data_IF_660919374589
#
_entry.id   IF_660919374589
#
_cell.length_a   1.000
_cell.length_b   1.000
_cell.length_c   1.000
_cell.angle_alpha   90.00
_cell.angle_beta   90.00
_cell.angle_gamma   90.00
#
_symmetry.space_group_name_H-M   'P 1'
#
loop_
_entity.id
_entity.type
_entity.pdbx_description
1 polymer ?
#
# COMPACT_ATOMS: atom_id res chain seq x y z
N UNK A 1 4.71 -6.54 14.59
CA UNK A 1 3.27 -7.21 14.61
C UNK A 1 4.00 -8.73 15.43
N UNK A 2 3.22 -9.40 15.81
CA UNK A 2 2.83 -10.41 16.95
C UNK A 2 2.39 -12.01 15.56
N UNK A 3 3.23 -12.71 15.99
CA UNK A 3 3.00 -14.23 15.19
C UNK A 3 3.00 -14.95 15.88
N UNK A 4 1.84 -15.92 16.77
CA UNK A 4 2.32 -16.88 17.64
C UNK A 4 2.41 -16.61 18.79
N UNK A 5 2.61 -15.24 19.38
CA UNK A 5 3.12 -15.03 20.82
C UNK A 5 4.76 -14.67 20.53
N UNK A 6 5.25 -14.46 19.38
CA UNK A 6 6.21 -14.30 19.06
C UNK A 6 6.44 -12.43 18.65
N UNK A 7 7.12 -11.49 19.25
CA UNK A 7 7.27 -10.24 18.22
C UNK A 7 7.87 -10.33 17.25
N UNK A 8 7.34 -10.04 16.42
CA UNK A 8 8.67 -10.03 14.40
C UNK A 8 9.11 -8.73 14.50
N UNK A 9 8.30 -7.57 14.66
CA UNK A 9 8.48 -6.31 14.85
C UNK A 9 7.65 -5.42 15.60
N UNK A 10 8.25 -4.19 15.79
CA UNK A 10 8.04 -3.41 16.56
C UNK A 10 7.21 -1.81 16.10
N UNK A 11 5.94 -1.65 16.18
CA UNK A 11 4.94 -0.58 15.66
C UNK A 11 6.49 0.13 15.38
N UNK A 12 7.08 1.07 15.78
CA UNK A 12 8.12 2.25 14.90
C UNK A 12 9.05 1.56 13.93
N UNK A 13 9.01 0.07 13.80
CA UNK A 13 9.85 -0.74 13.01
C UNK A 13 8.96 -0.61 11.51
N UNK A 14 7.77 -0.87 12.17
CA UNK A 14 6.59 -1.02 10.80
C UNK A 14 6.41 1.01 10.33
N UNK A 15 6.25 1.43 11.39
CA UNK A 15 6.64 2.91 10.88
C UNK A 15 7.71 3.39 9.50
N UNK A 16 8.72 2.98 9.96
CA UNK A 16 9.90 3.13 9.32
C UNK A 16 9.89 2.14 8.19
N UNK A 17 9.17 1.26 7.63
CA UNK A 17 9.45 0.31 6.72
C UNK A 17 8.31 1.09 5.95
N UNK A 18 6.80 1.69 6.16
CA UNK A 18 6.12 2.49 5.58
C UNK A 18 6.72 3.59 5.72
N UNK A 19 7.73 4.82 5.64
CA UNK A 19 8.06 6.09 5.57
C UNK A 19 8.55 6.09 4.32
N UNK A 20 8.69 7.32 3.75
CA UNK A 20 9.65 7.38 2.68
C UNK A 20 11.17 7.47 2.93
N UNK A 21 11.69 6.35 1.75
CA UNK A 21 13.27 6.85 2.56
C UNK A 21 13.96 6.98 0.94
N UNK A 22 13.06 8.07 -0.21
CA UNK A 22 14.45 7.99 -1.27
C UNK A 22 13.59 9.68 -1.77
N UNK A 23 13.08 9.97 -1.07
CA UNK A 23 12.77 11.36 -1.38
C UNK A 23 11.60 11.96 -2.39
N UNK A 24 12.04 13.17 -3.22
CA UNK A 24 11.26 13.33 -4.70
C UNK A 24 11.66 12.46 -5.53
N UNK A 25 12.28 11.10 -5.36
CA UNK A 25 12.73 10.46 -6.30
C UNK A 25 11.26 10.53 -7.86
N UNK A 26 10.33 9.56 -6.48
CA UNK A 26 9.20 9.04 -7.74
C UNK A 26 8.51 10.07 -7.99
N UNK A 27 7.98 11.34 -7.46
CA UNK A 27 7.67 12.50 -7.77
C UNK A 27 8.24 13.09 -9.11
N UNK A 28 9.92 13.38 -9.13
CA UNK A 28 10.31 13.19 -10.17
C UNK A 28 10.64 12.29 -11.60
N UNK A 29 9.98 10.78 -11.41
CA UNK A 29 10.04 10.14 -11.93
C UNK A 29 8.70 10.32 -12.66
N UNK A 30 7.45 11.13 -12.09
CA UNK A 30 5.94 11.23 -12.55
C UNK A 30 5.04 10.72 -11.69
N UNK A 31 5.68 9.86 -10.38
CA UNK A 31 4.46 9.44 -9.64
C UNK A 31 4.77 9.98 -8.73
N UNK A 32 3.38 11.81 -8.85
CA UNK A 32 2.49 12.38 -8.05
C UNK A 32 2.40 11.94 -6.70
N UNK A 33 2.63 12.14 -5.54
CA UNK A 33 1.78 11.82 -4.13
C UNK A 33 2.27 10.32 -3.72
N UNK A 34 3.40 9.71 -4.62
CA UNK A 34 3.84 8.52 -4.09
C UNK A 34 5.64 8.51 -3.72
N UNK A 35 5.76 7.59 -2.93
CA UNK A 35 7.14 7.34 -2.51
C UNK A 35 7.42 5.83 -2.50
N UNK A 36 8.53 5.47 -1.80
CA UNK A 36 9.15 4.57 -1.77
C UNK A 36 9.66 3.99 -0.16
N UNK A 37 9.58 2.79 0.21
CA UNK A 37 9.60 2.72 1.65
C UNK A 37 10.70 1.48 2.00
N UNK A 38 10.50 0.97 2.70
CA UNK A 38 11.76 -0.30 3.05
C UNK A 38 10.81 -1.34 2.29
N UNK A 39 11.50 -1.53 0.81
CA UNK A 39 10.93 -2.65 0.09
C UNK A 39 9.03 -3.02 -0.44
N UNK A 40 8.48 -1.26 0.19
CA UNK A 40 6.98 -1.41 -0.32
C UNK A 40 6.88 -0.21 -1.37
N UNK A 41 5.91 0.10 -1.77
CA UNK A 41 5.46 1.59 -2.57
C UNK A 41 4.94 2.34 -1.08
N UNK A 42 4.64 3.41 -0.83
CA UNK A 42 4.02 4.21 -0.24
C UNK A 42 3.51 5.61 -0.75
N UNK A 43 2.27 5.88 -0.26
CA UNK A 43 1.08 6.69 -0.79
C UNK A 43 1.06 7.94 0.71
N UNK A 44 1.98 8.86 -0.17
CA UNK A 44 2.37 9.97 0.76
C UNK A 44 1.44 11.52 0.46
N UNK A 45 0.51 11.09 -0.58
CA UNK A 45 -0.23 11.57 -0.87
C UNK A 45 -1.69 12.00 -1.45
N UNK A 46 -3.03 10.79 -0.62
CA UNK A 46 -3.84 10.21 -1.39
C UNK A 46 -4.77 10.91 -2.39
N UNK A 47 -5.01 12.32 -2.15
CA UNK A 47 -5.47 12.92 -3.35
C UNK A 47 -4.53 13.19 -4.62
N UNK A 48 -3.32 13.42 -4.42
CA UNK A 48 -2.38 13.96 -5.30
C UNK A 48 -2.07 12.70 -6.35
N UNK A 49 -2.19 11.37 -5.60
CA UNK A 49 -1.66 9.89 -6.14
C UNK A 49 -2.85 9.41 -6.77
N UNK A 50 -2.44 10.03 -8.23
CA UNK A 50 -3.51 9.74 -9.81
C UNK A 50 -3.65 8.23 -9.92
N UNK A 51 -4.83 7.63 -9.27
CA UNK A 51 -4.97 5.98 -9.53
C UNK A 51 -4.90 5.37 -8.41
N UNK A 52 -4.35 5.92 -7.80
CA UNK A 52 -4.76 5.21 -6.05
C UNK A 52 -5.49 5.38 -5.42
N UNK A 53 -6.45 4.39 -4.63
CA UNK A 53 -7.25 5.03 -3.71
C UNK A 53 -6.94 4.36 -2.11
N UNK A 54 -6.17 4.18 -1.89
CA UNK A 54 -5.57 4.21 -0.62
C UNK A 54 -5.31 5.28 -0.05
N UNK A 55 -5.79 5.41 1.43
CA UNK A 55 -5.29 6.58 2.18
C UNK A 55 -3.68 6.74 1.82
N UNK A 56 -3.76 8.31 2.42
CA UNK A 56 -1.86 8.86 2.61
C UNK A 56 -1.59 8.21 3.91
N UNK A 57 -0.34 7.35 3.91
CA UNK A 57 0.28 6.77 4.38
C UNK A 57 0.26 5.23 4.74
N UNK A 58 -0.89 4.63 3.57
CA UNK A 58 -0.52 3.40 3.04
C UNK A 58 0.09 2.53 2.00
N UNK A 59 1.00 1.56 2.23
CA UNK A 59 2.12 0.88 2.00
C UNK A 59 1.41 -0.54 1.41
N UNK A 60 2.74 -1.08 0.32
CA UNK A 60 2.20 -2.62 -0.06
C UNK A 60 3.12 -2.61 -1.31
N UNK A 61 2.64 -3.68 -1.81
CA UNK A 61 3.29 -4.25 -3.36
C UNK A 61 2.25 -4.88 -4.11
N UNK A 62 2.61 -4.82 -5.48
CA UNK A 62 2.24 -5.56 -6.90
C UNK A 62 3.36 -6.88 -6.42
N UNK A 63 2.36 -8.09 -7.34
CA UNK A 63 3.43 -9.19 -7.72
C UNK A 63 3.90 -9.67 -8.89
N UNK A 64 3.75 -10.20 -9.79
CA UNK A 64 4.20 -10.53 -11.17
C UNK A 64 2.94 -11.26 -11.37
N UNK A 65 2.12 -11.98 -10.88
CA UNK A 65 0.92 -13.16 -11.91
C UNK A 65 -0.54 -12.02 -10.67
N UNK A 66 -0.53 -11.14 -10.83
CA UNK A 66 -1.91 -10.56 -10.26
C UNK A 66 -1.74 -10.32 -9.03
N UNK A 67 -0.91 -10.73 -8.23
CA UNK A 67 -1.03 -11.13 -6.84
C UNK A 67 -0.64 -9.42 -5.97
N UNK A 68 -1.32 -9.11 -5.11
CA UNK A 68 -1.11 -7.49 -4.49
C UNK A 68 -1.84 -7.74 -3.00
N UNK A 69 -0.79 -6.90 -2.14
CA UNK A 69 -1.14 -6.59 -0.92
C UNK A 69 -1.39 -5.08 -0.89
N UNK A 70 -1.66 -4.72 0.54
CA UNK A 70 -1.51 -3.22 0.96
C UNK A 70 -1.82 -3.56 2.49
N UNK A 71 -1.59 -2.15 3.29
CA UNK A 71 -2.16 -2.31 4.93
C UNK A 71 -2.10 -0.53 4.65
N UNK A 72 -3.51 -0.34 5.10
CA UNK A 72 -4.10 0.98 5.83
C UNK A 72 -4.31 1.35 6.88
N UNK A 73 -3.42 1.97 7.47
CA UNK A 73 -3.23 2.42 8.61
C UNK A 73 -4.56 3.45 9.30
N UNK A 74 -5.11 4.22 8.46
CA UNK A 74 -5.65 5.06 8.67
C UNK A 74 -6.94 4.31 8.48
N UNK A 75 -7.48 3.35 8.19
CA UNK A 75 -8.54 2.96 8.08
C UNK A 75 -8.97 1.56 8.70
N UNK A 76 -7.69 1.24 9.38
CA UNK A 76 -7.25 -0.29 10.08
C UNK A 76 -7.45 -1.35 9.41
N UNK A 77 -7.15 -1.05 8.31
CA UNK A 77 -7.19 -2.24 7.46
C UNK A 77 -6.17 -2.99 6.62
N UNK A 78 -5.72 -4.25 6.42
CA UNK A 78 -4.96 -5.22 5.82
C UNK A 78 -5.78 -6.01 4.42
N UNK A 79 -5.19 -5.50 3.13
CA UNK A 79 -5.86 -6.27 2.10
C UNK A 79 -4.80 -7.10 1.51
N UNK A 80 -5.05 -8.30 0.63
CA UNK A 80 -4.15 -9.17 0.35
C UNK A 80 -5.34 -9.76 -1.04
N UNK A 81 -5.08 -9.69 -2.29
CA UNK A 81 -5.37 -10.21 -3.53
C UNK A 81 -4.22 -11.23 -3.95
N UNK A 82 -4.99 -12.47 -4.00
CA UNK A 82 -4.32 -13.44 -4.07
C UNK A 82 -4.95 -14.31 -5.33
N UNK A 83 -4.21 -14.36 -6.98
CA UNK A 83 -4.84 -14.71 -7.73
C UNK A 83 -3.73 -15.17 -9.14
N UNK A 84 -4.19 -16.05 -9.83
CA UNK A 84 -3.20 -16.42 -10.65
C UNK A 84 -3.37 -15.75 -12.08
N UNK A 85 -3.19 -14.82 -12.28
CA UNK A 85 -3.82 -14.38 -13.55
C UNK A 85 -3.07 -12.79 -13.81
N UNK A 86 -2.74 -12.33 -15.03
CA UNK A 86 -2.13 -11.00 -15.13
C UNK A 86 -3.11 -9.59 -14.43
N UNK A 87 -2.25 -9.00 -13.80
CA UNK A 87 -2.97 -8.17 -12.69
C UNK A 87 -3.51 -6.96 -13.46
N UNK A 88 -3.21 -6.70 -14.41
CA UNK A 88 -4.12 -5.53 -15.04
C UNK A 88 -5.16 -4.59 -13.98
N UNK A 89 -6.74 -4.66 -14.89
CA UNK A 89 -7.56 -3.74 -14.10
C UNK A 89 -8.23 -4.92 -13.03
N UNK A 90 -8.28 -5.72 -13.28
CA UNK A 90 -8.59 -6.77 -11.69
C UNK A 90 -7.78 -6.13 -9.85
N UNK A 91 -6.48 -5.17 -10.35
CA UNK A 91 -6.30 -4.83 -8.99
C UNK A 91 -6.45 -3.86 -8.79
N UNK A 92 -6.71 -2.73 -10.26
CA UNK A 92 -7.87 -1.11 -9.56
C UNK A 92 -9.37 -1.57 -8.92
N UNK A 93 -9.60 -2.52 -9.59
CA UNK A 93 -11.15 -2.83 -9.48
C UNK A 93 -11.46 -3.59 -7.98
N UNK A 94 -10.43 -3.97 -7.47
CA UNK A 94 -10.22 -4.84 -6.08
C UNK A 94 -10.24 -3.62 -5.24
N UNK A 95 -8.95 -2.58 -5.46
CA UNK A 95 -8.77 -1.82 -4.50
C UNK A 95 -10.14 -0.62 -4.47
N UNK A 96 -10.92 -0.35 -5.68
CA UNK A 96 -12.14 0.37 -5.95
C UNK A 96 -12.76 -0.46 -5.11
N UNK A 97 -12.95 -1.54 -4.98
CA UNK A 97 -14.16 -2.84 -4.23
C UNK A 97 -13.68 -2.06 -2.71
N UNK A 98 -12.85 -2.62 -2.15
CA UNK A 98 -12.18 -2.25 -1.04
C UNK A 98 -12.82 -1.26 -0.43
N UNK A 99 -12.05 -0.30 -1.02
CA UNK A 99 -12.19 1.45 0.03
C UNK A 99 -13.59 1.91 -0.29
N UNK A 100 -14.63 1.37 -1.11
CA UNK A 100 -15.76 2.23 -1.51
C UNK A 100 -16.74 0.97 -0.33
N UNK A 101 -16.20 -0.07 -0.18
CA UNK A 101 -17.30 -1.02 1.29
C UNK A 101 -16.78 -0.14 2.61
N UNK A 102 -16.12 0.86 2.82
CA UNK A 102 -16.13 1.20 4.29
C UNK A 102 -17.23 2.04 4.11
N UNK A 103 -17.52 2.18 5.20
CA UNK A 103 -18.69 2.71 5.81
C UNK A 103 -18.38 3.14 7.36
N UNK A 104 -18.44 4.63 7.25
CA UNK A 104 -19.41 4.97 8.58
C UNK A 104 -19.66 4.68 10.03
#
# INVERSE_FOLDING_TARGET
GELNGTRLLGSRTVELMGSNHVGDLYEKAGAVGMGFGLTVDVVLDGIAARGDHRSTGSFGWVGAFGTSYWVDPREDLTAVLMVQTPGGPLRADFQNAVMQAIVD
#
